data_IF_681644335399
#
_entry.id   IF_681644335399
#
_cell.length_a   1.000
_cell.length_b   1.000
_cell.length_c   1.000
_cell.angle_alpha   90.00
_cell.angle_beta   90.00
_cell.angle_gamma   90.00
#
_symmetry.space_group_name_H-M   'P 1'
#
loop_
_entity.id
_entity.type
_entity.pdbx_description
1 polymer ?
#
# COMPACT_ATOMS: atom_id res chain seq x y z
N UNK A 1 -2.19 1.61 18.27
CA UNK A 1 -1.28 1.81 17.49
C UNK A 1 -1.54 1.76 15.64
N UNK A 2 -2.59 0.78 15.48
CA UNK A 2 -3.46 1.30 14.25
C UNK A 2 -3.19 2.77 13.55
N UNK A 3 -3.57 4.08 14.32
CA UNK A 3 -3.54 5.55 13.83
C UNK A 3 -1.32 5.56 13.26
N UNK A 4 -0.87 5.27 14.06
CA UNK A 4 0.64 5.46 14.27
C UNK A 4 1.28 4.39 13.04
N UNK A 5 0.83 3.20 12.95
CA UNK A 5 0.97 2.43 11.74
C UNK A 5 0.77 3.12 10.47
N UNK A 6 -0.22 3.50 10.28
CA UNK A 6 -0.63 4.41 9.02
C UNK A 6 -0.19 5.94 8.84
N UNK A 7 -0.15 6.55 9.88
CA UNK A 7 1.15 7.82 9.75
C UNK A 7 2.37 7.47 9.18
N UNK A 8 2.84 6.18 9.80
CA UNK A 8 4.32 6.19 9.45
C UNK A 8 4.69 5.23 8.27
N UNK A 9 3.15 4.50 7.38
CA UNK A 9 3.63 3.81 6.05
C UNK A 9 3.33 4.81 5.25
N UNK A 10 2.49 6.15 5.17
CA UNK A 10 2.45 7.01 4.24
C UNK A 10 3.63 8.18 4.36
N UNK A 11 4.05 8.60 5.83
CA UNK A 11 5.68 9.44 5.54
C UNK A 11 6.59 8.86 5.51
N UNK A 12 6.59 6.93 5.99
CA UNK A 12 8.07 6.24 5.24
C UNK A 12 7.99 6.36 3.59
N UNK A 13 6.85 6.03 3.22
CA UNK A 13 6.74 5.65 1.55
C UNK A 13 6.80 7.26 0.93
N UNK A 14 6.42 8.41 1.50
CA UNK A 14 6.65 9.60 0.67
C UNK A 14 8.01 10.30 0.91
N UNK A 15 9.05 10.20 2.33
CA UNK A 15 10.47 10.36 2.41
C UNK A 15 10.81 9.43 1.58
N UNK A 16 10.81 8.02 1.45
CA UNK A 16 11.72 6.99 0.37
C UNK A 16 11.47 7.24 -0.71
N UNK A 17 10.03 7.41 -1.50
CA UNK A 17 10.16 7.52 -2.73
C UNK A 17 10.48 8.56 -3.30
N UNK A 18 10.38 9.85 -3.11
CA UNK A 18 11.55 11.14 -3.57
C UNK A 18 12.55 10.80 -3.52
N UNK A 19 13.27 10.24 -2.32
CA UNK A 19 15.01 9.77 -2.52
C UNK A 19 14.98 9.31 -4.04
N UNK A 20 14.51 8.16 -4.30
CA UNK A 20 14.90 6.76 -5.05
C UNK A 20 15.34 7.63 -6.09
N UNK A 21 16.58 7.03 -6.83
CA UNK A 21 17.53 7.24 -8.46
C UNK A 21 16.25 7.88 -9.10
N UNK A 22 16.55 8.77 -10.36
CA UNK A 22 15.99 9.17 -11.03
C UNK A 22 16.07 8.37 -12.13
N UNK A 23 16.40 7.60 -12.27
CA UNK A 23 16.96 6.50 -13.43
C UNK A 23 15.94 5.93 -13.36
N UNK A 24 14.74 5.19 -12.35
CA UNK A 24 14.31 4.33 -12.24
C UNK A 24 12.74 4.45 -12.72
N UNK A 25 12.09 3.79 -13.33
CA UNK A 25 10.46 4.44 -13.18
C UNK A 25 9.84 3.82 -12.16
N UNK A 26 8.31 4.78 -12.27
CA UNK A 26 7.44 5.09 -10.84
C UNK A 26 7.34 3.29 -10.22
N UNK A 27 7.06 2.47 -11.33
CA UNK A 27 6.83 0.83 -10.75
C UNK A 27 8.12 0.57 -9.94
N UNK A 28 9.52 0.66 -10.27
CA UNK A 28 10.28 0.30 -9.54
C UNK A 28 10.85 0.74 -8.20
N UNK A 29 10.71 2.30 -8.45
CA UNK A 29 10.64 3.07 -6.99
C UNK A 29 9.60 2.53 -5.97
N UNK A 30 8.91 2.97 -6.34
CA UNK A 30 7.39 2.49 -5.48
C UNK A 30 7.61 1.17 -5.10
N UNK A 31 7.77 0.01 -5.89
CA UNK A 31 7.90 -1.10 -5.35
C UNK A 31 8.84 -1.57 -4.37
N UNK A 32 9.89 -0.75 -4.65
CA UNK A 32 11.39 -0.92 -3.52
C UNK A 32 11.05 -0.44 -2.34
N UNK A 33 10.22 0.85 -2.13
CA UNK A 33 10.12 1.05 -1.26
C UNK A 33 9.25 0.63 -0.26
N UNK A 34 7.84 0.19 -0.89
CA UNK A 34 6.70 -0.55 0.01
C UNK A 34 7.47 -1.79 0.55
N UNK A 35 8.51 -2.17 -0.44
CA UNK A 35 8.92 -3.46 0.19
C UNK A 35 9.95 -3.31 1.31
N UNK A 36 11.04 -2.48 1.37
CA UNK A 36 11.16 -1.67 2.22
C UNK A 36 11.11 -1.93 3.87
N UNK A 37 9.81 -0.78 3.32
CA UNK A 37 8.75 -0.47 4.32
C UNK A 37 8.18 -1.36 5.14
N UNK A 38 7.72 -2.27 4.34
CA UNK A 38 7.03 -3.46 4.89
C UNK A 38 7.95 -4.27 5.66
N UNK A 39 9.09 -4.69 5.66
CA UNK A 39 10.16 -5.37 6.05
C UNK A 39 10.77 -4.92 7.29
N UNK A 40 10.66 -3.51 7.48
CA UNK A 40 11.17 -2.47 8.23
C UNK A 40 9.41 -2.82 9.71
N UNK A 41 8.33 -2.34 8.95
CA UNK A 41 7.40 -2.90 9.97
C UNK A 41 7.39 -4.11 10.12
N UNK A 42 7.12 -5.12 9.69
CA UNK A 42 7.17 -6.62 10.08
C UNK A 42 8.46 -6.60 11.24
N UNK A 43 9.19 -6.50 10.88
CA UNK A 43 10.60 -6.43 11.75
C UNK A 43 10.27 -5.53 13.26
N UNK A 44 9.41 -4.26 13.20
CA UNK A 44 8.87 -4.04 14.29
C UNK A 44 8.04 -4.37 15.00
N UNK A 45 7.19 -4.92 14.30
CA UNK A 45 5.76 -5.28 15.60
C UNK A 45 5.93 -6.75 15.64
N UNK A 46 7.11 -7.03 15.74
CA UNK A 46 7.82 -8.68 15.91
C UNK A 46 8.52 -8.40 17.78
N UNK A 47 8.98 -6.74 17.92
CA UNK A 47 9.40 -6.66 19.24
C UNK A 47 8.21 -5.41 20.01
N UNK A 48 7.56 -5.37 19.46
CA UNK A 48 6.18 -4.41 20.60
C UNK A 48 5.31 -5.67 21.05
N UNK A 49 5.41 -5.51 22.09
CA UNK A 49 4.40 -6.44 22.94
C UNK A 49 2.71 -6.51 22.85
N UNK A 50 2.28 -5.27 22.72
CA UNK A 50 1.06 -5.53 22.18
C UNK A 50 0.91 -4.00 21.11
N UNK A 51 0.27 -4.80 19.89
CA UNK A 51 0.20 -4.41 18.70
C UNK A 51 0.99 -4.98 18.08
N UNK A 52 0.80 -3.92 16.43
CA UNK A 52 1.66 -4.53 15.57
C UNK A 52 1.49 -3.19 14.54
N UNK A 53 2.46 -2.91 13.80
CA UNK A 53 2.79 -1.77 12.60
C UNK A 53 1.83 -2.40 11.45
N UNK A 54 0.78 -2.89 11.48
CA UNK A 54 -0.04 -3.40 10.20
C UNK A 54 -0.98 -2.30 9.82
N UNK A 55 -0.75 -2.19 8.81
CA UNK A 55 -1.73 -1.66 7.66
C UNK A 55 -2.33 -1.22 6.38
N UNK A 56 -3.50 -1.46 6.27
CA UNK A 56 -3.70 -1.06 4.71
C UNK A 56 -3.18 0.13 3.90
N UNK A 57 -3.07 -0.14 2.76
CA UNK A 57 -1.95 0.68 1.99
C UNK A 57 -2.41 0.78 0.32
N UNK A 58 -2.94 2.36 0.40
CA UNK A 58 -3.26 2.55 -1.33
C UNK A 58 -2.35 3.62 -1.69
N UNK A 59 -1.10 4.06 -2.40
CA UNK A 59 -0.41 4.64 -3.07
C UNK A 59 -0.82 4.95 -4.54
N UNK A 60 -1.06 6.21 -5.12
CA UNK A 60 -1.56 6.72 -6.27
C UNK A 60 -0.62 7.99 -6.57
N UNK A 61 0.48 7.52 -7.98
CA UNK A 61 1.52 8.35 -8.49
C UNK A 61 1.27 8.91 -9.77
N UNK A 62 0.61 10.03 -9.99
CA UNK A 62 0.87 10.83 -11.09
C UNK A 62 2.10 11.26 -12.13
N UNK A 63 2.32 10.60 -13.08
CA UNK A 63 3.70 10.86 -13.81
C UNK A 63 3.20 11.39 -15.54
N UNK A 64 3.58 12.91 -15.72
CA UNK A 64 2.56 13.37 -17.11
C UNK A 64 0.83 12.80 -16.98
N UNK A 65 0.54 12.02 -17.87
CA UNK A 65 -0.51 11.61 -18.06
C UNK A 65 -1.44 10.93 -17.69
N UNK A 66 -0.32 9.92 -17.14
CA UNK A 66 -0.40 8.50 -16.47
C UNK A 66 -0.50 8.28 -14.91
N UNK A 67 -1.39 7.43 -14.33
CA UNK A 67 -1.35 7.06 -13.09
C UNK A 67 -1.06 6.01 -12.63
N UNK A 68 -0.20 5.57 -12.05
CA UNK A 68 0.11 4.59 -10.86
C UNK A 68 -0.35 3.89 -9.74
N UNK A 69 -1.37 2.70 -9.64
CA UNK A 69 -1.92 2.47 -8.53
C UNK A 69 -1.01 1.60 -7.73
N UNK A 70 -0.67 1.67 -6.41
CA UNK A 70 0.55 0.15 -5.55
C UNK A 70 -1.15 0.26 -4.52
N UNK A 71 -1.30 -1.14 -4.84
CA UNK A 71 -2.41 -1.64 -3.67
C UNK A 71 -2.23 -2.55 -2.29
N UNK A 72 -2.42 -2.28 -1.21
CA UNK A 72 -2.28 -3.44 -0.46
C UNK A 72 -3.76 -3.58 0.91
N UNK A 73 -4.58 -4.54 1.16
CA UNK A 73 -5.39 -4.82 2.03
C UNK A 73 -6.93 -4.19 1.75
N UNK A 74 -7.84 -3.76 2.56
CA UNK A 74 -9.26 -3.64 2.69
C UNK A 74 -9.64 -2.30 2.04
N UNK A 75 -8.97 -1.32 2.06
CA UNK A 75 -9.10 0.15 1.38
C UNK A 75 -9.41 -0.02 0.06
N UNK A 76 -10.27 0.99 -0.49
CA UNK A 76 -10.61 0.71 -2.18
C UNK A 76 -10.27 2.03 -2.38
N UNK A 77 -9.88 2.13 -3.97
CA UNK A 77 -9.76 3.37 -5.01
C UNK A 77 -10.77 3.43 -5.56
N UNK A 78 -11.59 4.62 -5.91
CA UNK A 78 -12.47 4.52 -7.33
C UNK A 78 -11.95 5.49 -7.73
N UNK A 79 -12.45 5.32 -9.55
CA UNK A 79 -12.22 6.03 -10.61
C UNK A 79 -14.08 6.74 -10.53
N UNK A 80 -13.62 8.37 -10.85
CA UNK A 80 -15.27 8.58 -10.69
C UNK A 80 -14.99 9.22 -11.97
N UNK A 81 -15.94 9.34 -12.94
CA UNK A 81 -15.52 9.95 -14.61
C UNK A 81 -17.56 9.86 -15.04
N UNK A 82 -18.09 11.81 -15.10
CA UNK A 82 -18.70 11.22 -15.01
C UNK A 82 -20.44 11.08 -13.94
N UNK A 83 -21.00 10.15 -14.81
CA UNK A 83 -21.53 9.42 -13.66
C UNK A 83 -20.79 8.00 -13.14
N UNK A 84 -19.87 7.46 -13.77
CA UNK A 84 -19.63 6.10 -13.89
C UNK A 84 -18.31 5.91 -12.47
N UNK A 85 -18.70 5.21 -11.83
CA UNK A 85 -17.74 4.49 -10.44
C UNK A 85 -17.03 3.63 -11.19
N UNK A 86 -15.99 3.29 -11.28
CA UNK A 86 -14.98 2.48 -11.38
C UNK A 86 -14.40 2.07 -10.12
N UNK A 87 -14.48 0.72 -9.15
CA UNK A 87 -13.35 0.10 -8.57
C UNK A 87 -12.05 -0.04 -9.59
N UNK A 88 -10.73 1.02 -8.80
CA UNK A 88 -9.75 0.49 -9.46
C UNK A 88 -8.49 -0.67 -8.72
N UNK A 89 -8.81 -0.81 -7.62
CA UNK A 89 -8.17 -1.74 -6.66
C UNK A 89 -8.92 -2.63 -6.34
N UNK A 90 -8.57 -4.12 -5.83
CA UNK A 90 -9.07 -5.44 -5.25
C UNK A 90 -9.08 -5.39 -3.88
N UNK A 91 -10.04 -6.19 -3.19
CA UNK A 91 -10.26 -6.12 -1.91
C UNK A 91 -9.69 -7.28 -1.43
N UNK A 92 -8.49 -7.21 -0.67
CA UNK A 92 -7.85 -8.02 -0.67
C UNK A 92 -8.60 -8.25 0.74
N UNK A 93 -9.63 -9.05 1.81
CA UNK A 93 -10.23 -9.51 2.22
C UNK A 93 -10.54 -11.35 2.41
N UNK A 94 -10.38 -11.85 3.43
CA UNK A 94 -10.46 -13.36 3.64
C UNK A 94 -11.88 -12.89 5.17
N UNK A 95 -12.81 -14.34 4.47
CA UNK A 95 -13.84 -14.42 5.71
C UNK A 95 -13.06 -15.57 6.77
N UNK A 96 -13.46 -14.70 8.01
CA UNK A 96 -12.78 -15.94 9.30
C UNK A 96 -14.11 -16.07 10.04
N UNK A 97 -14.78 -16.92 10.16
CA UNK A 97 -16.10 -17.18 11.43
C UNK A 97 -16.94 -15.89 11.42
N UNK A 98 -17.10 -15.07 9.88
CA UNK A 98 -18.63 -14.59 9.44
C UNK A 98 -17.93 -13.35 9.68
N UNK A 99 -16.42 -13.33 10.13
CA UNK A 99 -15.86 -11.56 10.14
C UNK A 99 -15.09 -11.21 8.97
N UNK A 100 -15.07 -10.35 8.54
CA UNK A 100 -14.04 -9.98 7.38
C UNK A 100 -12.80 -9.40 8.12
N UNK A 101 -11.49 -9.86 7.48
CA UNK A 101 -9.95 -9.67 7.58
C UNK A 101 -9.14 -9.31 6.51
N UNK A 102 -8.46 -7.97 6.50
CA UNK A 102 -7.49 -7.88 5.91
C UNK A 102 -6.64 -9.27 5.24
N UNK A 103 -6.66 -9.95 3.98
CA UNK A 103 -5.88 -10.79 3.46
C UNK A 103 -4.64 -10.57 2.94
N UNK A 104 -4.48 -8.84 3.32
CA UNK A 104 -2.50 -8.84 2.88
C UNK A 104 -2.71 -7.28 3.72
N UNK A 105 -1.93 -7.22 3.93
CA UNK A 105 -1.64 -5.47 4.55
C UNK A 105 0.45 -5.49 4.58
N UNK A 106 0.58 -3.54 4.72
CA UNK A 106 1.84 -3.57 5.01
C UNK A 106 1.89 -4.03 6.19
N UNK A 107 2.74 -4.71 6.56
CA UNK A 107 3.94 -4.79 7.50
C UNK A 107 3.24 -6.48 8.36
N UNK A 108 2.30 -7.22 7.50
CA UNK A 108 1.47 -8.14 7.59
C UNK A 108 1.82 -9.58 7.75
N UNK A 109 3.14 -9.02 6.72
CA UNK A 109 3.84 -10.62 6.82
C UNK A 109 5.42 -10.42 6.52
N UNK A 110 6.16 -11.11 6.70
CA UNK A 110 7.52 -11.23 6.10
C UNK A 110 7.88 -10.11 4.49
N UNK A 111 6.66 -10.77 3.64
CA UNK A 111 7.27 -10.45 2.29
C UNK A 111 5.78 -9.66 2.30
N UNK A 112 5.26 -9.12 0.97
CA UNK A 112 4.02 -8.13 0.77
C UNK A 112 3.84 -8.12 -0.75
N UNK A 113 2.63 -8.71 -1.17
CA UNK A 113 2.35 -8.81 -2.36
C UNK A 113 1.21 -7.50 -2.68
N UNK A 114 1.85 -6.80 -3.89
CA UNK A 114 1.34 -5.34 -4.06
C UNK A 114 0.81 -5.11 -5.14
N UNK A 115 -1.02 -5.43 -5.41
CA UNK A 115 -1.12 -5.13 -6.79
C UNK A 115 -0.87 -3.42 -7.02
N UNK A 116 -0.58 -3.95 -8.53
CA UNK A 116 0.22 -2.56 -9.10
C UNK A 116 -0.78 -2.65 -10.43
N UNK A 117 -1.63 -1.35 -10.72
CA UNK A 117 -2.11 -0.87 -12.09
C UNK A 117 -1.80 0.57 -11.83
N UNK A 118 -1.56 0.15 -13.71
CA UNK A 118 -0.97 1.05 -14.46
C UNK A 118 -2.66 1.55 -15.70
N UNK A 119 -2.37 3.18 -15.18
CA UNK A 119 -3.72 4.22 -15.99
C UNK A 119 -2.94 4.50 -16.88
N UNK A 120 -3.09 3.88 -18.02
CA UNK A 120 -2.92 5.08 -19.24
C UNK A 120 -4.11 6.25 -19.29
N UNK A 121 -3.12 7.36 -20.33
CA UNK A 121 -4.28 8.48 -20.34
C UNK A 121 -5.48 8.59 -20.89
#
# INVERSE_FOLDING_TARGET
MAKQAGDLSVRGFLADYFSTPDHWDVKTSATRVLRALNSWCYSQSQHVKEGSFVSSMSAMVFRGREAHLFHMGDTLVFRLRGAEFEQLSRDHVTDLGGYRYPSRALGMDGSVDIDYTHIPP
#
